data_IF_402350740221
#
_entry.id   IF_402350740221
#
_cell.length_a   1.000
_cell.length_b   1.000
_cell.length_c   1.000
_cell.angle_alpha   90.00
_cell.angle_beta   90.00
_cell.angle_gamma   90.00
#
_symmetry.space_group_name_H-M   'P 1'
#
loop_
_entity.id
_entity.type
_entity.pdbx_description
1 polymer ?
#
# COMPACT_ATOMS: atom_id res chain seq x y z
N UNK A 1 -10.59 -8.15 10.62
CA UNK A 1 -8.74 -8.52 9.57
C UNK A 1 -8.43 -9.76 9.78
N UNK A 2 -8.11 -10.48 9.80
CA UNK A 2 -7.58 -11.97 9.37
C UNK A 2 -6.13 -11.81 9.93
N UNK A 3 -5.32 -11.83 10.99
CA UNK A 3 -3.83 -11.88 10.64
C UNK A 3 -3.46 -13.67 10.73
N UNK A 4 -3.96 -13.74 10.25
CA UNK A 4 -3.34 -15.67 9.74
C UNK A 4 -2.81 -15.74 8.31
N UNK A 5 -3.89 -14.80 7.74
CA UNK A 5 -3.18 -14.42 6.36
C UNK A 5 -2.09 -13.27 6.33
N UNK A 6 -1.30 -13.48 5.21
CA UNK A 6 0.36 -13.25 5.39
C UNK A 6 -0.35 -11.18 4.34
N UNK A 7 0.96 -10.69 4.56
CA UNK A 7 1.02 -9.74 4.47
C UNK A 7 1.90 -9.46 3.05
N UNK A 8 1.08 -9.51 1.54
CA UNK A 8 1.57 -10.14 0.48
C UNK A 8 2.72 -8.83 0.18
N UNK A 9 4.03 -9.25 -0.10
CA UNK A 9 4.98 -8.17 -0.66
C UNK A 9 5.23 -8.01 -2.45
N UNK A 10 3.82 -6.85 -2.35
CA UNK A 10 3.14 -6.64 -4.00
C UNK A 10 4.15 -5.16 -4.31
N UNK A 11 4.07 -4.99 -5.71
CA UNK A 11 4.35 -3.56 -6.69
C UNK A 11 2.31 -3.38 -6.82
N UNK A 12 2.20 -1.88 -6.62
CA UNK A 12 0.78 -1.58 -7.50
C UNK A 12 0.40 -1.99 -8.84
N UNK A 13 0.94 -2.65 -9.58
CA UNK A 13 0.49 -3.10 -10.52
C UNK A 13 0.09 -4.89 -10.12
N UNK A 14 0.92 -5.42 -9.46
CA UNK A 14 -0.23 -6.44 -8.74
C UNK A 14 -1.12 -6.29 -8.47
N UNK A 15 -1.37 -5.60 -7.63
CA UNK A 15 -2.66 -5.10 -7.15
C UNK A 15 -3.86 -4.65 -8.03
N UNK A 16 -3.77 -4.42 -9.19
CA UNK A 16 -4.42 -3.97 -9.64
C UNK A 16 -5.06 -5.29 -10.61
N UNK A 17 -4.21 -6.31 -10.29
CA UNK A 17 -4.69 -7.89 -11.08
C UNK A 17 -5.45 -8.87 -10.02
N UNK A 18 -5.48 -8.38 -8.65
CA UNK A 18 -5.92 -9.14 -7.39
C UNK A 18 -7.63 -8.81 -7.37
N UNK A 19 -8.21 -10.37 -7.73
CA UNK A 19 -9.28 -9.95 -7.81
C UNK A 19 -9.79 -10.19 -6.32
N UNK A 20 -11.46 -9.33 -5.94
CA UNK A 20 -11.87 -9.05 -4.57
C UNK A 20 -12.75 -10.60 -4.85
N UNK A 21 -12.68 -11.21 -3.41
CA UNK A 21 -13.40 -11.96 -2.86
C UNK A 21 -14.28 -11.95 -2.04
N UNK A 22 -15.72 -12.13 -2.87
CA UNK A 22 -16.66 -11.65 -2.00
C UNK A 22 -17.11 -12.81 -0.46
N UNK A 23 -16.84 -12.10 0.45
CA UNK A 23 -17.29 -12.56 1.88
C UNK A 23 -18.11 -12.16 3.01
N UNK A 24 -19.07 -12.79 3.46
CA UNK A 24 -19.97 -12.01 4.39
C UNK A 24 -19.52 -10.85 5.37
N UNK A 25 -18.27 -10.86 5.58
CA UNK A 25 -17.71 -10.22 6.70
C UNK A 25 -16.18 -9.35 6.51
N UNK A 26 -15.54 -9.90 5.76
CA UNK A 26 -14.41 -9.08 5.18
C UNK A 26 -13.59 -8.56 3.50
N UNK A 27 -13.50 -8.01 3.65
CA UNK A 27 -12.91 -7.69 2.33
C UNK A 27 -11.64 -8.12 1.98
N UNK A 28 -11.63 -9.95 0.88
CA UNK A 28 -9.88 -10.08 1.01
C UNK A 28 -9.83 -9.94 -0.69
N UNK A 29 -8.51 -10.21 -1.12
CA UNK A 29 -8.49 -10.43 -2.24
C UNK A 29 -7.08 -11.67 -2.38
N UNK A 30 -7.82 -12.22 -3.82
CA UNK A 30 -6.60 -13.61 -4.26
C UNK A 30 -5.97 -12.62 -5.50
N UNK A 31 -4.59 -13.11 -5.52
CA UNK A 31 -3.54 -13.23 -6.58
C UNK A 31 -2.88 -14.39 -6.43
N UNK A 32 -2.74 -14.82 -7.73
CA UNK A 32 -2.41 -16.07 -8.27
C UNK A 32 -2.70 -17.55 -6.68
N UNK A 33 -3.93 -17.49 -6.26
CA UNK A 33 -4.44 -18.53 -5.79
C UNK A 33 -4.24 -18.12 -4.03
N UNK A 34 -3.73 -17.22 -3.79
CA UNK A 34 -3.47 -16.73 -2.70
C UNK A 34 -4.37 -15.44 -1.95
N UNK A 35 -5.12 -16.16 -0.88
CA UNK A 35 -6.07 -14.85 -0.30
C UNK A 35 -5.31 -13.73 0.73
N UNK A 36 -5.39 -12.62 0.59
CA UNK A 36 -4.92 -11.64 1.39
C UNK A 36 -5.71 -10.91 1.98
N UNK A 37 -5.47 -10.00 2.71
CA UNK A 37 -5.75 -8.86 3.22
C UNK A 37 -5.20 -7.44 3.12
N UNK A 38 -3.72 -7.74 3.40
CA UNK A 38 -2.71 -6.76 4.17
C UNK A 38 -1.53 -6.68 2.47
N UNK A 39 -1.20 -5.32 2.26
CA UNK A 39 -0.15 -5.68 1.39
C UNK A 39 1.16 -4.84 2.38
N UNK A 40 2.15 -5.43 1.96
CA UNK A 40 3.49 -4.82 2.07
C UNK A 40 3.80 -4.46 0.72
N UNK A 41 4.13 -2.91 0.82
CA UNK A 41 4.65 -1.70 -0.87
C UNK A 41 5.72 -1.21 0.09
N UNK A 42 6.54 -0.72 -1.02
CA UNK A 42 7.03 0.72 -0.81
C UNK A 42 7.40 1.58 -1.86
N UNK A 43 7.49 2.55 -2.14
CA UNK A 43 7.53 3.93 -2.77
C UNK A 43 8.00 4.77 -2.33
N UNK A 44 7.87 5.72 -2.85
CA UNK A 44 8.22 7.36 -3.22
C UNK A 44 6.89 7.73 -2.76
N UNK A 45 6.41 8.56 -1.39
CA UNK A 45 5.53 9.70 -1.14
C UNK A 45 5.60 10.84 -2.26
N UNK A 46 4.57 10.69 -2.93
CA UNK A 46 4.66 12.00 -3.95
C UNK A 46 3.17 13.16 -4.19
N UNK A 47 2.79 12.91 -2.43
CA UNK A 47 2.00 13.70 -1.44
C UNK A 47 1.98 13.26 -0.17
N UNK A 48 2.25 14.37 0.35
CA UNK A 48 2.23 14.59 1.67
C UNK A 48 1.70 15.86 2.41
N UNK A 49 0.22 15.87 1.60
CA UNK A 49 -0.44 16.98 2.53
C UNK A 49 -1.20 16.40 3.68
N UNK A 50 -0.71 17.58 5.05
CA UNK A 50 -1.57 17.42 5.78
C UNK A 50 -2.72 18.45 6.05
N UNK A 51 -3.53 18.51 6.35
CA UNK A 51 -4.79 18.65 6.44
C UNK A 51 -4.85 20.26 7.54
N UNK A 52 -3.77 20.85 8.06
CA UNK A 52 -3.96 21.93 8.59
C UNK A 52 -3.49 23.29 7.69
N UNK A 53 -3.96 22.74 6.57
CA UNK A 53 -3.49 24.44 5.80
C UNK A 53 -4.77 24.57 4.90
N UNK A 54 -6.23 23.97 4.77
CA UNK A 54 -7.24 25.08 4.33
C UNK A 54 -8.36 25.36 5.39
N UNK A 55 -8.83 26.55 4.90
CA UNK A 55 -9.69 27.43 5.76
C UNK A 55 -11.00 27.36 4.57
N UNK A 56 -11.43 25.29 4.54
CA UNK A 56 -12.02 25.44 4.22
C UNK A 56 -12.38 24.06 3.96
N UNK A 57 -14.03 23.60 4.31
CA UNK A 57 -14.37 22.19 4.82
C UNK A 57 -13.92 21.36 3.30
N UNK A 58 -13.42 21.24 2.50
CA UNK A 58 -13.28 20.26 1.51
C UNK A 58 -13.37 18.88 2.11
N UNK A 59 -14.21 18.03 1.60
CA UNK A 59 -14.59 17.01 2.27
C UNK A 59 -13.45 15.82 1.91
N UNK A 60 -12.40 16.32 0.58
CA UNK A 60 -11.35 15.56 0.70
C UNK A 60 -10.26 16.08 1.18
N UNK A 61 -9.88 14.83 2.82
CA UNK A 61 -9.16 15.00 3.74
C UNK A 61 -7.21 14.84 3.23
N UNK A 62 -6.85 14.65 4.04
CA UNK A 62 -5.25 14.45 3.87
C UNK A 62 -4.60 13.68 2.57
N UNK A 63 -4.45 14.05 1.97
CA UNK A 63 -4.25 12.68 0.34
C UNK A 63 -2.81 12.75 0.80
N UNK A 64 -2.39 11.11 1.03
CA UNK A 64 -1.13 10.43 1.47
C UNK A 64 -0.99 9.75 -0.02
N UNK A 65 -0.34 9.99 -1.15
CA UNK A 65 0.00 8.99 -2.37
C UNK A 65 1.34 8.49 -2.03
N UNK A 66 1.47 7.02 -2.22
CA UNK A 66 2.87 6.95 -2.44
C UNK A 66 2.88 6.03 -4.28
N UNK A 67 4.14 6.42 -5.07
CA UNK A 67 4.37 6.01 -6.29
C UNK A 67 5.00 4.60 -5.85
N UNK A 68 5.16 3.44 -6.36
CA UNK A 68 6.36 2.65 -6.42
C UNK A 68 6.94 2.28 -7.91
N UNK A 69 6.91 3.17 -9.09
CA UNK A 69 7.54 3.31 -10.12
C UNK A 69 6.07 2.36 -11.24
N UNK A 70 5.42 1.76 -10.54
CA UNK A 70 4.12 0.85 -11.48
C UNK A 70 2.84 1.25 -11.24
N UNK A 71 2.41 2.11 -10.08
CA UNK A 71 1.57 3.09 -9.78
C UNK A 71 1.46 3.73 -9.03
N UNK A 72 0.25 4.74 -9.09
CA UNK A 72 -0.43 5.21 -7.21
C UNK A 72 -1.02 4.68 -7.00
N UNK A 73 -0.67 4.44 -5.60
CA UNK A 73 -1.62 3.93 -4.53
C UNK A 73 -2.15 5.20 -3.30
N UNK A 74 -3.13 4.77 -2.39
CA UNK A 74 -3.52 6.06 -1.29
C UNK A 74 -3.64 5.57 -0.02
N UNK A 75 -2.81 6.49 0.81
CA UNK A 75 -2.27 5.71 2.42
C UNK A 75 -3.41 6.30 2.98
N UNK A 76 -4.23 5.93 4.06
CA UNK A 76 -4.88 6.23 4.79
C UNK A 76 -4.30 6.20 6.01
N UNK A 77 -3.67 6.98 6.90
CA UNK A 77 -2.89 7.21 8.03
C UNK A 77 -4.20 7.52 9.04
N UNK A 78 -3.69 6.82 10.39
CA UNK A 78 -4.50 6.98 11.34
C UNK A 78 -3.47 7.61 12.84
N UNK A 79 -4.03 7.97 13.80
CA UNK A 79 -3.56 7.96 14.89
C UNK A 79 -2.05 8.47 14.86
N UNK A 80 -1.16 7.92 15.69
CA UNK A 80 0.42 8.86 15.87
C UNK A 80 1.00 8.67 14.22
N UNK A 81 0.98 7.78 13.32
CA UNK A 81 1.49 7.86 11.84
C UNK A 81 1.13 9.24 11.54
N UNK A 82 -0.22 9.68 11.55
CA UNK A 82 -0.74 10.94 10.71
C UNK A 82 0.30 12.50 11.91
N UNK A 83 0.75 12.36 12.72
CA UNK A 83 1.37 13.36 13.35
C UNK A 83 2.86 13.19 13.21
N UNK A 84 2.80 12.34 12.64
CA UNK A 84 4.46 11.81 12.29
C UNK A 84 4.88 13.00 11.17
N UNK A 85 6.12 13.47 10.74
CA UNK A 85 6.86 14.36 9.59
C UNK A 85 6.80 13.31 8.76
N UNK A 86 5.98 13.62 7.37
CA UNK A 86 6.26 13.01 5.74
C UNK A 86 6.20 14.23 4.82
N UNK A 87 7.15 13.91 4.55
CA UNK A 87 7.43 14.84 3.48
C UNK A 87 7.56 14.39 2.12
N UNK A 88 6.77 14.96 0.91
CA UNK A 88 7.20 14.65 -0.93
C UNK A 88 9.09 14.42 -0.97
N UNK A 89 8.72 12.95 -1.43
CA UNK A 89 10.12 12.37 -2.02
C UNK A 89 10.44 11.09 -1.12
N UNK A 90 10.04 11.53 0.52
CA UNK A 90 10.70 10.40 1.21
C UNK A 90 10.10 8.80 0.53
N UNK A 91 11.41 8.45 0.42
CA UNK A 91 10.87 6.49 -0.04
C UNK A 91 10.26 6.05 1.60
N UNK A 92 9.46 5.03 2.03
CA UNK A 92 9.12 4.98 2.73
C UNK A 92 8.57 3.28 2.72
N UNK A 93 8.36 2.23 3.41
CA UNK A 93 7.69 1.47 3.32
C UNK A 93 6.53 1.23 4.15
N UNK A 94 5.22 0.41 3.52
CA UNK A 94 3.94 0.39 3.81
C UNK A 94 3.82 -0.98 4.09
N UNK A 95 3.32 -1.11 5.21
CA UNK A 95 2.27 -2.41 5.88
C UNK A 95 1.01 -1.97 5.80
N UNK A 96 -0.29 -2.40 5.40
CA UNK A 96 -1.64 -1.78 5.50
C UNK A 96 -2.60 -2.88 4.83
N UNK A 97 -3.90 -2.62 5.82
CA UNK A 97 -5.09 -3.26 4.92
C UNK A 97 -5.38 -3.18 3.59
N UNK A 98 -5.79 -3.34 2.51
CA UNK A 98 -6.05 -3.13 0.92
C UNK A 98 -7.17 -3.45 1.06
N UNK A 99 -7.76 -2.16 0.06
CA UNK A 99 -8.80 -2.09 -0.33
C UNK A 99 -9.39 -1.43 -1.53
N UNK A 100 -10.37 -1.40 -2.04
CA UNK A 100 -10.59 -0.96 -3.30
C UNK A 100 -12.26 -0.02 -3.13
N UNK A 101 -12.25 1.66 -2.78
CA UNK A 101 -13.21 2.37 -2.93
C UNK A 101 -13.75 2.31 -4.67
N UNK A 102 -15.51 1.67 -4.70
CA UNK A 102 -15.82 1.80 -6.11
C UNK A 102 -15.87 3.19 -7.00
N UNK A 103 -14.95 2.89 -7.95
CA UNK A 103 -14.53 3.76 -8.79
C UNK A 103 -13.36 4.84 -8.74
N UNK A 104 -12.42 4.16 -7.05
CA UNK A 104 -11.65 5.34 -7.03
C UNK A 104 -10.42 4.42 -6.59
N UNK A 105 -9.27 5.05 -6.35
CA UNK A 105 -7.78 4.61 -6.57
C UNK A 105 -7.69 4.12 -5.52
N UNK A 106 -6.73 2.32 -6.03
CA UNK A 106 -6.54 1.60 -4.69
C UNK A 106 -5.83 2.34 -3.47
N UNK A 107 -6.21 2.09 -1.85
CA UNK A 107 -6.40 2.40 -0.87
C UNK A 107 -5.19 1.06 -0.06
N UNK A 108 -4.77 1.87 0.53
CA UNK A 108 -4.07 1.10 1.69
C UNK A 108 -4.36 1.78 3.53
N UNK A 109 -5.09 1.29 4.05
CA UNK A 109 -5.59 1.49 5.59
C UNK A 109 -3.74 1.65 6.29
N UNK A 110 -2.97 2.12 6.85
CA UNK A 110 -1.55 2.10 7.03
C UNK A 110 -1.74 1.53 8.62
N UNK A 111 -0.95 0.33 8.82
CA UNK A 111 -0.83 -0.50 10.18
C UNK A 111 0.60 0.05 10.58
N UNK A 112 1.65 -0.07 10.08
CA UNK A 112 3.03 0.35 9.80
C UNK A 112 3.50 0.58 8.81
N UNK A 113 4.20 2.13 9.01
CA UNK A 113 5.08 3.23 7.74
C UNK A 113 5.78 3.53 8.50
N UNK A 114 7.40 3.04 7.64
CA UNK A 114 8.96 3.40 7.68
C UNK A 114 9.37 4.51 6.56
N UNK A 115 10.06 5.46 7.04
CA UNK A 115 10.77 6.11 6.55
C UNK A 115 12.36 5.47 6.44
N UNK A 116 12.89 5.07 4.84
CA UNK A 116 13.80 4.21 4.39
C UNK A 116 14.88 5.50 3.78
N UNK A 117 14.37 6.26 3.57
CA UNK A 117 15.35 7.41 2.86
C UNK A 117 16.59 7.41 2.60
N UNK A 118 16.97 7.25 3.74
CA UNK A 118 18.79 6.79 4.62
C UNK A 118 19.17 5.30 3.97
N UNK A 119 18.55 4.44 3.04
CA UNK A 119 19.10 3.35 2.49
C UNK A 119 18.84 3.63 1.41
N UNK A 120 19.65 3.98 0.16
CA UNK A 120 18.97 4.03 -1.17
C UNK A 120 18.67 2.65 -2.27
N UNK A 121 19.83 1.74 -1.31
CA UNK A 121 19.48 0.60 -2.14
C UNK A 121 18.10 -0.12 -2.12
N UNK A 122 17.75 0.01 -0.82
CA UNK A 122 16.39 -0.42 -0.20
C UNK A 122 15.35 -0.44 -1.95
N UNK A 123 15.23 0.20 -2.61
CA UNK A 123 14.47 0.45 -3.87
C UNK A 123 14.89 -0.37 -4.71
N UNK A 124 15.97 -0.67 -5.32
CA UNK A 124 16.42 -1.63 -6.20
C UNK A 124 16.23 -2.88 -5.31
N UNK A 125 16.83 -3.23 -4.49
CA UNK A 125 16.49 -4.87 -3.23
C UNK A 125 14.97 -4.99 -3.70
N UNK A 126 13.78 -4.08 -2.96
CA UNK A 126 12.62 -4.25 -3.15
C UNK A 126 11.71 -4.83 -4.09
N UNK A 127 12.13 -4.47 -5.53
CA UNK A 127 12.07 -4.90 -6.89
C UNK A 127 12.44 -6.43 -6.83
N UNK A 128 13.57 -6.39 -6.54
CA UNK A 128 14.11 -7.98 -6.08
C UNK A 128 13.34 -9.30 -5.58
N UNK A 129 13.15 -8.08 -3.60
CA UNK A 129 12.48 -9.03 -2.89
C UNK A 129 10.87 -9.70 -3.95
N UNK A 130 10.37 -8.42 -4.54
CA UNK A 130 8.99 -8.24 -4.83
C UNK A 130 8.91 -9.77 -6.47
N UNK A 131 10.16 -9.68 -6.86
CA UNK A 131 10.43 -10.58 -8.29
C UNK A 131 10.18 -12.04 -7.47
N UNK A 132 11.09 -12.58 -6.52
CA UNK A 132 11.43 -13.61 -5.97
C UNK A 132 10.10 -14.05 -5.21
N UNK A 133 9.23 -12.92 -4.33
CA UNK A 133 8.04 -13.50 -3.90
C UNK A 133 6.94 -13.95 -4.71
N UNK A 134 7.33 -12.80 -6.14
CA UNK A 134 6.05 -13.18 -7.39
C UNK A 134 6.51 -15.01 -7.83
N UNK A 135 7.77 -15.03 -7.92
CA UNK A 135 8.11 -16.64 -8.22
C UNK A 135 7.66 -17.87 -7.53
N UNK A 136 7.83 -17.61 -6.14
CA UNK A 136 8.21 -18.55 -5.28
C UNK A 136 6.66 -18.99 -4.84
N UNK A 137 5.60 -17.92 -5.13
CA UNK A 137 4.25 -17.65 -4.32
C UNK A 137 3.21 -17.58 -5.19
N UNK A 138 3.51 -16.56 -5.98
CA UNK A 138 2.35 -15.61 -6.57
C UNK A 138 1.94 -16.11 -8.32
N UNK A 139 2.68 -16.78 -8.87
CA UNK A 139 3.00 -17.80 -10.23
C UNK A 139 2.14 -19.08 -9.86
N UNK A 140 0.73 -19.03 -11.21
CA UNK A 140 -0.20 -20.50 -10.91
C UNK A 140 0.97 -21.32 -11.45
N UNK A 141 1.18 -22.44 -10.67
CA UNK A 141 2.04 -23.74 -10.84
C UNK A 141 1.36 -24.15 -11.83
N UNK A 142 1.75 -24.57 -13.13
CA UNK A 142 1.44 -25.60 -14.49
C UNK A 142 1.14 -26.75 -14.17
#
# INVERSE_FOLDING_TARGET
MDYNLAALKLLCMHLKKAQQVISDSQSSFSLGGILFQRAWIQGILVSAVPSSSSTAPSETGCRFLLDDGTGIIELILSGDFRNRHWETGMYVMVVGGYFIQTGDVPMIKVHKIVDLSAFPDREAVWYLEVMEAFKLFYQPSI
#
